data_IF_531681338790
#
_entry.id   IF_531681338790
#
_cell.length_a   1.000
_cell.length_b   1.000
_cell.length_c   1.000
_cell.angle_alpha   90.00
_cell.angle_beta   90.00
_cell.angle_gamma   90.00
#
_symmetry.space_group_name_H-M   'P 1'
#
loop_
_entity.id
_entity.type
_entity.pdbx_description
1 polymer ?
#
# COMPACT_ATOMS: atom_id res chain seq x y z
N UNK A 1 -19.66 16.77 5.75
CA UNK A 1 -19.70 15.41 4.82
C UNK A 1 -19.38 14.68 6.12
N UNK A 2 -19.67 13.81 6.20
CA UNK A 2 -19.34 12.63 7.19
C UNK A 2 -18.10 11.76 6.85
N UNK A 3 -16.76 11.80 7.47
CA UNK A 3 -15.61 11.41 6.74
C UNK A 3 -16.12 9.57 7.23
N UNK A 4 -16.41 8.79 5.99
CA UNK A 4 -16.32 7.53 6.00
C UNK A 4 -14.69 6.95 6.57
N UNK A 5 -15.11 6.72 7.53
CA UNK A 5 -13.98 5.72 8.02
C UNK A 5 -13.54 4.39 8.22
N UNK A 6 -13.94 4.22 6.71
CA UNK A 6 -13.83 3.11 6.19
C UNK A 6 -13.03 2.10 6.82
N UNK A 7 -13.29 1.49 7.94
CA UNK A 7 -12.20 0.10 8.78
C UNK A 7 -11.69 -0.97 7.73
N UNK A 8 -10.63 -0.74 7.47
CA UNK A 8 -9.66 -2.16 6.86
C UNK A 8 -10.09 -3.25 7.40
N UNK A 9 -10.38 -3.31 8.94
CA UNK A 9 -11.09 -4.79 9.34
C UNK A 9 -12.45 -5.33 8.59
N UNK A 10 -13.56 -4.35 8.54
CA UNK A 10 -14.53 -4.40 8.37
C UNK A 10 -14.65 -4.90 6.70
N UNK A 11 -14.25 -4.32 6.35
CA UNK A 11 -14.30 -4.80 4.42
C UNK A 11 -13.53 -5.86 4.51
N UNK A 12 -12.35 -6.38 5.28
CA UNK A 12 -11.62 -7.56 4.92
C UNK A 12 -12.57 -8.63 5.41
N UNK A 13 -13.41 -8.42 6.92
CA UNK A 13 -14.58 -9.22 7.99
C UNK A 13 -15.77 -9.58 6.45
N UNK A 14 -16.37 -8.70 5.76
CA UNK A 14 -17.07 -8.72 4.89
C UNK A 14 -16.99 -9.69 3.54
N UNK A 15 -15.74 -9.22 3.20
CA UNK A 15 -15.44 -10.13 2.05
C UNK A 15 -15.21 -11.48 2.39
N UNK A 16 -15.01 -11.37 3.76
CA UNK A 16 -14.48 -12.98 4.07
C UNK A 16 -15.65 -14.12 4.53
N UNK A 17 -16.47 -13.09 4.67
CA UNK A 17 -18.04 -13.69 4.68
C UNK A 17 -18.78 -13.79 3.64
N UNK A 18 -18.44 -13.32 2.31
CA UNK A 18 -18.94 -13.84 1.58
C UNK A 18 -17.64 -14.91 0.78
N UNK A 19 -16.63 -14.93 0.92
CA UNK A 19 -15.96 -16.01 0.60
C UNK A 19 -14.66 -16.49 1.51
N UNK A 20 -15.66 -17.54 2.50
CA UNK A 20 -14.70 -17.84 3.71
C UNK A 20 -13.30 -18.78 3.55
N UNK A 21 -13.35 -19.10 2.54
CA UNK A 21 -12.35 -20.50 2.39
C UNK A 21 -10.83 -20.09 0.70
N UNK A 22 -12.50 -18.63 -0.03
CA UNK A 22 -12.02 -18.78 -1.52
C UNK A 22 -10.95 -17.06 -1.60
N UNK A 23 -10.99 -16.61 -2.82
CA UNK A 23 -10.30 -15.80 -2.80
C UNK A 23 -11.44 -14.31 -2.11
N UNK A 24 -10.09 -13.54 -1.53
CA UNK A 24 -11.27 -12.17 -1.00
C UNK A 24 -11.85 -11.21 -1.43
N UNK A 25 -11.15 -11.63 -2.94
CA UNK A 25 -11.97 -10.24 -4.01
C UNK A 25 -12.11 -11.24 -5.39
N UNK A 26 -13.42 -11.30 -6.08
CA UNK A 26 -13.79 -11.99 -7.02
C UNK A 26 -14.39 -11.62 -8.21
N UNK A 27 -13.78 -11.53 -9.25
CA UNK A 27 -14.56 -11.21 -10.77
C UNK A 27 -15.31 -11.67 -11.02
N UNK A 28 -16.06 -12.81 -10.95
CA UNK A 28 -17.44 -13.80 -10.63
C UNK A 28 -17.42 -14.95 -10.20
N UNK A 29 -17.64 -15.99 -10.61
CA UNK A 29 -17.82 -17.39 -10.43
C UNK A 29 -17.42 -18.14 -11.88
N UNK A 30 -17.25 -18.94 -12.08
CA UNK A 30 -16.51 -19.86 -13.31
C UNK A 30 -17.61 -20.66 -14.52
N UNK A 31 -18.85 -20.48 -13.48
CA UNK A 31 -20.17 -20.57 -14.70
C UNK A 31 -20.55 -22.38 -13.71
N UNK A 32 -19.36 -22.78 -13.00
CA UNK A 32 -19.41 -24.42 -12.02
C UNK A 32 -19.63 -23.45 -10.33
N UNK A 33 -19.90 -21.90 -10.32
CA UNK A 33 -19.92 -21.97 -8.53
C UNK A 33 -18.39 -21.92 -8.17
N UNK A 34 -17.29 -21.75 -8.77
CA UNK A 34 -16.06 -21.84 -8.12
C UNK A 34 -15.75 -19.90 -8.50
N UNK A 35 -15.45 -19.49 -7.53
CA UNK A 35 -14.75 -18.03 -7.22
C UNK A 35 -13.36 -17.79 -7.96
N UNK A 36 -13.80 -16.76 -9.09
CA UNK A 36 -12.16 -16.62 -9.79
C UNK A 36 -12.02 -15.16 -9.22
N UNK A 37 -10.35 -15.22 -8.77
CA UNK A 37 -9.83 -14.35 -8.14
C UNK A 37 -9.82 -13.15 -8.82
N UNK A 38 -9.98 -11.83 -8.01
CA UNK A 38 -10.18 -10.64 -8.71
C UNK A 38 -8.39 -10.81 -10.07
N UNK A 39 -8.37 -10.19 -11.24
CA UNK A 39 -7.00 -10.13 -12.11
C UNK A 39 -6.44 -8.57 -11.65
N UNK A 40 -5.28 -8.90 -11.87
CA UNK A 40 -4.35 -7.72 -11.57
C UNK A 40 -5.00 -6.26 -12.88
N UNK A 41 -5.09 -7.01 -14.07
CA UNK A 41 -5.61 -5.75 -15.00
C UNK A 41 -6.81 -5.23 -14.25
N UNK A 42 -7.75 -5.97 -13.80
CA UNK A 42 -9.12 -5.53 -13.61
C UNK A 42 -9.08 -4.17 -12.27
N UNK A 43 -7.70 -4.66 -11.38
CA UNK A 43 -7.60 -3.79 -10.52
C UNK A 43 -6.76 -3.05 -10.85
N UNK A 44 -6.35 -2.74 -11.67
CA UNK A 44 -5.05 -1.59 -12.54
C UNK A 44 -5.89 -0.52 -13.24
N UNK A 45 -6.86 -1.12 -14.08
CA UNK A 45 -8.19 -0.39 -14.58
C UNK A 45 -9.13 0.55 -13.04
N UNK A 46 -9.94 -0.07 -12.34
CA UNK A 46 -10.26 0.27 -11.65
C UNK A 46 -9.32 1.53 -10.76
N UNK A 47 -8.02 1.41 -10.26
CA UNK A 47 -6.89 2.11 -9.74
C UNK A 47 -7.30 3.34 -10.98
N UNK A 48 -6.90 3.08 -12.64
CA UNK A 48 -7.06 4.08 -13.69
C UNK A 48 -8.20 4.84 -13.67
N UNK A 49 -9.38 4.29 -12.89
CA UNK A 49 -10.60 5.43 -13.54
C UNK A 49 -10.53 5.99 -11.92
N UNK A 50 -10.54 5.62 -10.92
CA UNK A 50 -10.17 6.41 -9.79
C UNK A 50 -9.02 7.68 -9.63
N UNK A 51 -7.81 7.62 -10.79
CA UNK A 51 -7.26 8.27 -10.48
C UNK A 51 -7.56 9.41 -11.85
N UNK A 52 -8.23 8.99 -12.72
CA UNK A 52 -8.73 10.17 -13.37
C UNK A 52 -9.91 11.08 -12.92
N UNK A 53 -10.95 10.20 -11.95
CA UNK A 53 -11.66 11.11 -10.96
C UNK A 53 -10.87 11.77 -9.81
N UNK A 54 -9.60 11.89 -9.89
CA UNK A 54 -8.95 12.31 -8.33
C UNK A 54 -8.87 13.65 -9.00
N UNK A 55 -7.89 13.68 -9.92
CA UNK A 55 -7.47 14.16 -11.24
C UNK A 55 -8.57 15.28 -11.64
N UNK A 56 -9.30 14.70 -12.10
CA UNK A 56 -10.89 16.11 -12.12
C UNK A 56 -11.30 16.28 -11.01
N UNK A 57 -11.31 15.89 -10.14
CA UNK A 57 -11.66 16.54 -8.34
C UNK A 57 -10.68 17.52 -8.63
N UNK A 58 -9.55 17.56 -8.72
CA UNK A 58 -8.57 18.54 -8.14
C UNK A 58 -7.86 18.03 -6.83
N UNK A 59 -8.46 16.77 -6.29
CA UNK A 59 -7.89 16.29 -5.39
C UNK A 59 -6.54 15.27 -5.84
N UNK A 60 -6.25 14.92 -7.02
CA UNK A 60 -4.93 14.62 -7.37
C UNK A 60 -4.20 15.75 -8.14
N UNK A 61 -3.10 16.43 -7.86
CA UNK A 61 -2.14 16.62 -8.86
C UNK A 61 -2.11 16.61 -10.17
N UNK A 62 -1.60 15.09 -10.17
CA UNK A 62 -1.67 14.37 -11.80
C UNK A 62 -2.20 13.18 -11.52
N UNK A 63 -2.20 12.52 -12.59
CA UNK A 63 -2.48 11.08 -13.07
C UNK A 63 -1.45 10.27 -12.17
N UNK A 64 -1.98 9.06 -11.96
CA UNK A 64 -1.40 7.75 -11.22
C UNK A 64 -1.43 6.45 -11.35
N UNK A 65 -0.92 5.32 -11.31
CA UNK A 65 -1.46 4.05 -11.70
C UNK A 65 -1.10 3.33 -10.25
N UNK A 66 -1.79 2.26 -10.51
CA UNK A 66 -1.59 1.04 -9.51
C UNK A 66 0.27 1.01 -9.28
N UNK A 67 0.88 1.20 -9.94
CA UNK A 67 2.15 0.60 -9.40
C UNK A 67 2.93 1.77 -8.69
N UNK A 68 2.25 2.81 -8.66
CA UNK A 68 2.47 4.17 -8.09
C UNK A 68 2.58 4.15 -6.89
N UNK A 69 1.16 3.28 -6.26
CA UNK A 69 0.78 3.28 -4.70
C UNK A 69 2.09 2.17 -4.71
N UNK A 70 2.16 1.00 -4.82
CA UNK A 70 3.50 0.54 -4.30
C UNK A 70 4.73 1.56 -4.25
N UNK A 71 5.47 2.08 -5.20
CA UNK A 71 6.37 2.91 -5.48
C UNK A 71 6.45 3.93 -4.00
N UNK A 72 4.93 4.59 -3.75
CA UNK A 72 4.85 5.86 -2.30
C UNK A 72 4.61 4.91 -1.45
N UNK A 73 3.91 3.61 -1.13
CA UNK A 73 4.25 2.96 -0.02
C UNK A 73 5.70 2.57 0.42
N UNK A 74 6.44 1.72 -0.46
CA UNK A 74 8.07 1.97 -0.52
C UNK A 74 8.93 3.33 -0.47
N UNK A 75 8.59 4.32 -0.74
CA UNK A 75 9.44 5.53 -0.66
C UNK A 75 9.39 6.03 0.66
N UNK A 76 7.48 6.07 1.81
CA UNK A 76 7.16 6.25 2.82
C UNK A 76 7.76 5.40 4.11
N UNK A 77 8.19 4.45 3.51
CA UNK A 77 8.70 3.17 4.61
C UNK A 77 10.16 3.53 5.16
N UNK A 78 10.81 3.99 3.68
CA UNK A 78 12.36 4.53 4.02
C UNK A 78 12.53 5.64 4.29
N UNK A 79 11.24 6.64 4.11
CA UNK A 79 11.19 8.03 4.87
C UNK A 79 11.51 7.73 6.50
N UNK A 80 10.38 6.94 6.94
CA UNK A 80 10.48 6.01 7.88
C UNK A 80 11.54 5.40 8.55
N UNK A 81 12.20 5.17 8.06
CA UNK A 81 13.71 4.58 8.41
C UNK A 81 13.67 3.25 8.32
N UNK A 82 12.73 2.44 7.56
CA UNK A 82 12.97 0.97 7.70
C UNK A 82 13.97 0.42 6.15
N UNK A 83 14.64 -0.39 6.47
CA UNK A 83 15.74 -0.46 5.66
C UNK A 83 15.28 -1.09 4.49
N UNK A 84 16.24 -0.95 3.41
CA UNK A 84 16.03 -1.90 2.48
C UNK A 84 15.96 -3.03 2.60
N UNK A 85 16.42 -3.87 3.10
CA UNK A 85 16.06 -5.70 3.60
C UNK A 85 14.59 -5.94 4.08
N UNK A 86 14.36 -5.08 4.82
CA UNK A 86 13.03 -5.15 5.85
C UNK A 86 12.15 -4.45 4.61
N UNK A 87 12.27 -3.64 3.81
CA UNK A 87 11.36 -3.13 2.92
C UNK A 87 11.34 -4.41 1.67
N UNK A 88 12.34 -5.09 1.62
CA UNK A 88 12.46 -6.19 0.00
C UNK A 88 11.44 -7.31 0.61
N UNK A 89 12.20 -7.68 1.60
CA UNK A 89 11.17 -8.65 2.74
C UNK A 89 9.53 -8.48 2.37
N UNK A 90 9.24 -7.39 2.75
CA UNK A 90 7.80 -6.87 3.00
C UNK A 90 7.00 -6.54 1.71
N UNK A 91 7.80 -5.47 0.88
CA UNK A 91 7.12 -5.79 -0.23
C UNK A 91 7.63 -7.24 -1.69
N UNK A 92 8.28 -7.85 -1.29
CA UNK A 92 8.72 -9.39 -2.09
C UNK A 92 9.63 -8.42 -3.72
N UNK A 93 10.45 -7.61 -3.21
CA UNK A 93 11.06 -7.23 -4.24
C UNK A 93 12.65 -7.33 -3.80
N UNK A 94 13.73 -7.34 -4.68
CA UNK A 94 14.94 -7.18 -4.57
C UNK A 94 15.82 -8.45 -3.25
N UNK A 95 14.34 -8.96 -3.48
CA UNK A 95 15.22 -10.79 -2.61
C UNK A 95 16.08 -11.87 -3.70
N UNK A 96 17.12 -11.49 -3.96
CA UNK A 96 17.94 -12.24 -4.51
C UNK A 96 19.39 -13.11 -3.91
N UNK A 97 20.33 -13.99 -5.15
CA UNK A 97 21.41 -14.50 -4.40
C UNK A 97 21.79 -15.11 -3.60
N UNK A 98 22.73 -16.06 -3.47
CA UNK A 98 23.50 -16.61 -2.82
C UNK A 98 22.54 -16.81 -1.05
N UNK A 99 23.15 -15.66 -0.74
CA UNK A 99 22.08 -15.42 0.59
C UNK A 99 21.05 -15.64 1.19
N UNK A 100 20.45 -14.69 0.33
CA UNK A 100 18.32 -15.26 0.43
C UNK A 100 18.39 -16.38 -0.06
N UNK A 101 18.89 -17.38 -0.91
CA UNK A 101 18.69 -18.75 -1.38
C UNK A 101 19.09 -19.63 -0.59
N UNK A 102 20.51 -19.37 -0.02
CA UNK A 102 21.14 -20.82 0.43
C UNK A 102 21.09 -20.20 2.58
N UNK A 103 21.05 -18.92 2.70
CA UNK A 103 21.45 -18.81 4.49
C UNK A 103 20.23 -18.03 5.04
N UNK A 104 19.62 -17.23 4.37
CA UNK A 104 18.85 -16.46 5.48
C UNK A 104 18.02 -16.97 5.30
N UNK A 105 17.22 -17.94 6.32
CA UNK A 105 15.91 -18.59 6.94
C UNK A 105 15.36 -17.80 7.96
N UNK A 106 15.58 -16.10 8.14
CA UNK A 106 15.01 -15.79 9.00
C UNK A 106 13.68 -15.03 8.55
N UNK A 107 12.70 -15.25 9.30
CA UNK A 107 11.08 -15.12 8.55
C UNK A 107 10.81 -13.49 8.30
N UNK A 108 11.63 -12.37 9.44
CA UNK A 108 11.27 -11.07 9.22
C UNK A 108 10.08 -10.80 9.76
N UNK A 109 9.28 -11.67 10.77
CA UNK A 109 8.13 -11.55 11.09
C UNK A 109 7.92 -10.33 11.83
N UNK A 110 8.65 -9.98 12.88
CA UNK A 110 8.85 -9.16 13.83
C UNK A 110 9.25 -7.75 13.26
N UNK A 111 9.98 -7.61 12.09
CA UNK A 111 10.03 -6.37 11.35
C UNK A 111 9.40 -5.85 10.55
N UNK A 112 8.71 -6.81 9.83
CA UNK A 112 7.48 -6.58 9.01
C UNK A 112 6.76 -5.90 9.84
N UNK A 113 5.83 -6.38 11.00
CA UNK A 113 5.16 -6.16 11.65
C UNK A 113 4.91 -4.38 12.38
N UNK A 114 6.70 -4.71 12.81
CA UNK A 114 7.09 -3.35 13.40
C UNK A 114 7.10 -2.02 12.62
N UNK A 115 7.46 -2.31 10.66
CA UNK A 115 7.18 -1.51 9.67
C UNK A 115 5.78 -1.32 9.48
N UNK A 116 5.05 -1.73 9.34
CA UNK A 116 3.04 -1.81 8.78
C UNK A 116 2.76 -1.07 9.98
N UNK A 117 3.46 -1.32 11.18
CA UNK A 117 2.45 -0.18 12.28
C UNK A 117 2.84 0.92 12.15
N UNK A 118 3.94 1.12 11.74
CA UNK A 118 4.62 2.33 11.82
C UNK A 118 4.17 2.99 10.27
N UNK A 119 3.84 2.72 9.44
CA UNK A 119 3.05 3.16 8.23
C UNK A 119 1.67 3.33 8.33
N UNK A 120 1.07 2.31 9.40
CA UNK A 120 -0.37 2.66 9.66
C UNK A 120 -0.58 3.80 10.63
N UNK A 121 0.56 4.49 11.55
CA UNK A 121 1.00 5.47 12.31
C UNK A 121 0.80 6.41 11.19
N UNK A 122 1.57 6.27 9.86
CA UNK A 122 1.98 7.91 9.01
C UNK A 122 0.40 7.91 8.39
N UNK A 123 -0.23 7.01 8.02
CA UNK A 123 -1.55 6.95 7.29
C UNK A 123 -2.08 7.94 8.16
N UNK A 124 -2.29 7.21 9.35
CA UNK A 124 -3.66 8.11 10.12
C UNK A 124 -3.55 9.07 10.00
N UNK A 125 -1.92 9.71 10.08
CA UNK A 125 -1.48 11.03 10.79
C UNK A 125 -1.91 12.08 9.59
N UNK A 126 -1.55 11.42 8.45
CA UNK A 126 -2.07 12.01 6.47
C UNK A 126 -3.03 12.34 6.67
N UNK A 127 -4.27 10.94 7.22
CA UNK A 127 -5.62 11.10 6.88
C UNK A 127 -6.33 12.50 8.15
N UNK A 128 -5.77 12.35 8.71
CA UNK A 128 -6.21 13.31 10.02
C UNK A 128 -5.53 14.95 10.02
N UNK A 129 -5.10 15.08 8.70
CA UNK A 129 -4.28 16.54 8.32
C UNK A 129 -3.02 16.79 8.62
N UNK A 130 -2.47 16.04 9.62
CA UNK A 130 -1.49 16.22 10.63
C UNK A 130 -0.23 15.74 9.74
N UNK A 131 -0.01 16.83 8.52
CA UNK A 131 1.45 16.81 7.84
C UNK A 131 2.44 16.92 8.91
N UNK A 132 3.48 16.52 8.56
CA UNK A 132 4.86 17.02 9.37
C UNK A 132 5.26 17.99 9.08
N UNK A 133 5.69 19.23 9.29
CA UNK A 133 5.93 20.45 9.52
C UNK A 133 7.34 20.60 8.65
N UNK A 134 6.97 20.63 7.45
CA UNK A 134 7.96 20.95 6.05
C UNK A 134 8.79 22.60 6.90
N UNK A 135 9.77 21.84 7.66
CA UNK A 135 10.23 23.18 7.72
C UNK A 135 11.15 23.85 6.63
N UNK A 136 11.17 25.18 6.23
CA UNK A 136 11.39 25.74 5.31
C UNK A 136 12.75 26.06 4.92
N UNK A 137 13.26 25.56 4.44
CA UNK A 137 15.26 25.25 3.84
C UNK A 137 15.22 27.39 3.98
N UNK A 138 16.05 27.46 4.89
CA UNK A 138 16.96 28.49 5.11
C UNK A 138 17.55 29.11 3.53
N UNK A 139 17.05 29.92 3.14
CA UNK A 139 17.63 30.29 1.69
C UNK A 139 19.47 31.38 2.77
N UNK A 140 20.47 30.32 1.92
CA UNK A 140 21.78 30.64 2.63
C UNK A 140 22.16 31.88 2.33
N UNK A 141 21.96 32.85 3.21
CA UNK A 141 22.71 34.52 2.70
C UNK A 141 24.43 33.62 2.44
N UNK A 142 24.98 34.04 1.59
CA UNK A 142 25.67 33.83 0.94
C UNK A 142 26.46 35.95 1.11
N UNK A 143 27.18 35.77 1.96
CA UNK A 143 28.14 37.20 2.48
C UNK A 143 29.07 37.38 1.05
#
# INVERSE_FOLDING_TARGET
>A
MSAIAWNTQEIVAEALALHPSGPLFTNMDDGHGKAIPVSVDTLSAAVTEMSKAMVKAEEARSSFSLRDIRRTCETQLAALGVSKDVRGQLLSHGLGGVQDRNYDRHSYWSEKVRALKSWEKRLKAVAQGKNEKVTPIRRGVHA
#
